data_IF_128035628865
#
_entry.id   IF_128035628865
#
_cell.length_a   1.000
_cell.length_b   1.000
_cell.length_c   1.000
_cell.angle_alpha   90.00
_cell.angle_beta   90.00
_cell.angle_gamma   90.00
#
_symmetry.space_group_name_H-M   'P 1'
#
loop_
_entity.id
_entity.type
_entity.pdbx_description
1 polymer ?
#
# COMPACT_ATOMS: atom_id res chain seq x y z
N UNK A 1 10.84 -14.53 38.15
CA UNK A 1 9.46 -14.83 37.51
C UNK A 1 8.41 -13.93 37.57
N UNK A 2 8.01 -13.15 36.61
CA UNK A 2 7.03 -11.77 36.55
C UNK A 2 6.90 -11.93 35.08
N UNK A 3 5.76 -12.53 34.27
CA UNK A 3 5.15 -12.57 33.19
C UNK A 3 4.70 -10.89 32.71
N UNK A 4 5.80 -10.58 31.64
CA UNK A 4 5.26 -9.36 31.16
C UNK A 4 4.03 -9.79 30.09
N UNK A 5 2.80 -8.89 30.45
CA UNK A 5 1.18 -8.72 29.62
C UNK A 5 1.58 -8.26 28.29
N UNK A 6 1.67 -8.95 27.34
CA UNK A 6 1.42 -8.69 25.39
C UNK A 6 0.33 -7.77 25.57
N UNK A 7 0.84 -6.53 25.47
CA UNK A 7 0.14 -5.75 24.55
C UNK A 7 -1.09 -5.86 23.41
N UNK A 8 -1.75 -6.89 23.98
CA UNK A 8 -2.99 -7.20 22.95
C UNK A 8 -3.50 -5.97 22.20
N UNK A 9 -3.26 -5.72 20.89
CA UNK A 9 -4.26 -4.91 20.13
C UNK A 9 -5.44 -5.44 20.07
N UNK A 10 -6.61 -4.84 20.25
CA UNK A 10 -7.85 -5.56 20.33
C UNK A 10 -8.09 -5.78 19.13
N UNK A 11 -8.91 -7.10 18.81
CA UNK A 11 -9.53 -7.69 17.20
C UNK A 11 -10.47 -6.52 16.53
N UNK A 12 -10.63 -6.16 15.74
CA UNK A 12 -11.97 -4.79 15.14
C UNK A 12 -13.31 -5.03 15.79
N UNK A 13 -13.29 -6.42 15.87
CA UNK A 13 -15.34 -6.47 16.93
C UNK A 13 -15.46 -5.65 18.07
N UNK A 14 -14.42 -5.36 18.53
CA UNK A 14 -14.89 -3.93 19.89
C UNK A 14 -15.08 -2.68 19.75
N UNK A 15 -14.58 -2.56 18.28
CA UNK A 15 -14.78 -0.52 17.82
C UNK A 15 -16.40 -0.31 16.80
N UNK A 16 -16.63 -1.48 17.09
CA UNK A 16 -18.23 -1.04 16.00
C UNK A 16 -19.30 -1.35 16.30
N UNK A 17 -19.41 -2.20 17.69
CA UNK A 17 -20.69 -2.88 18.48
C UNK A 17 -21.31 -3.69 17.29
N UNK A 18 -20.54 -4.18 15.88
CA UNK A 18 -21.28 -5.27 15.45
C UNK A 18 -20.95 -6.86 15.90
N UNK A 19 -21.71 -7.54 15.64
CA UNK A 19 -21.67 -9.04 15.88
C UNK A 19 -21.29 -10.15 15.29
N UNK A 20 -20.53 -11.15 15.89
CA UNK A 20 -19.09 -11.79 14.75
C UNK A 20 -19.73 -12.54 13.62
N UNK A 21 -21.39 -12.48 13.66
CA UNK A 21 -22.37 -12.83 12.96
C UNK A 21 -22.94 -11.73 11.53
N UNK A 22 -22.59 -10.50 12.06
CA UNK A 22 -23.13 -9.66 11.10
C UNK A 22 -21.75 -9.41 10.47
N UNK A 23 -20.48 -9.47 10.86
CA UNK A 23 -19.32 -9.46 9.31
C UNK A 23 -19.72 -10.92 8.54
N UNK A 24 -20.11 -11.79 9.27
CA UNK A 24 -20.25 -13.13 8.35
C UNK A 24 -21.39 -13.15 7.26
N UNK A 25 -22.15 -12.33 7.37
CA UNK A 25 -23.46 -11.52 6.31
C UNK A 25 -23.02 -10.70 5.60
N UNK A 26 -21.53 -10.10 6.24
CA UNK A 26 -21.54 -8.91 5.00
C UNK A 26 -20.54 -9.10 4.14
N UNK A 27 -19.44 -10.66 4.60
CA UNK A 27 -18.75 -10.92 3.89
C UNK A 27 -19.32 -12.21 2.50
N UNK A 28 -20.60 -12.45 2.86
CA UNK A 28 -21.08 -13.33 2.15
C UNK A 28 -22.64 -12.40 1.22
N UNK A 29 -22.31 -11.46 1.33
CA UNK A 29 -22.79 -10.82 0.22
C UNK A 29 -24.55 -10.18 0.13
N UNK A 30 -24.94 -10.42 1.52
CA UNK A 30 -26.36 -10.93 1.49
C UNK A 30 -27.23 -9.31 1.15
N UNK A 31 -28.06 -9.75 0.62
CA UNK A 31 -28.99 -8.78 -0.12
C UNK A 31 -29.65 -7.87 0.93
N UNK A 32 -29.70 -8.35 2.09
CA UNK A 32 -30.31 -7.93 3.70
C UNK A 32 -29.84 -6.25 4.23
N UNK A 33 -28.59 -6.26 4.14
CA UNK A 33 -27.44 -5.45 4.76
C UNK A 33 -28.04 -3.89 3.94
N UNK A 34 -27.72 -4.14 2.87
CA UNK A 34 -28.30 -2.54 1.44
C UNK A 34 -29.94 -2.34 2.01
N UNK A 35 -30.79 -3.55 2.19
CA UNK A 35 -32.12 -2.99 2.47
C UNK A 35 -31.99 -2.04 4.06
N UNK A 36 -31.03 -3.30 4.75
CA UNK A 36 -31.51 -2.28 6.39
C UNK A 36 -31.01 -0.89 6.85
N UNK A 37 -29.75 -0.62 5.65
CA UNK A 37 -29.19 0.64 5.97
C UNK A 37 -30.07 1.81 5.37
N UNK A 38 -30.87 1.59 4.38
CA UNK A 38 -32.52 2.18 3.39
C UNK A 38 -33.53 2.39 4.33
N UNK A 39 -33.79 1.53 5.42
CA UNK A 39 -34.69 1.57 6.22
C UNK A 39 -34.37 2.41 7.34
N UNK A 40 -32.91 2.31 8.14
CA UNK A 40 -32.71 3.30 8.97
C UNK A 40 -32.96 4.46 8.70
N UNK A 41 -31.81 4.81 7.16
CA UNK A 41 -31.99 6.23 6.72
C UNK A 41 -33.86 6.98 6.51
N UNK A 42 -34.60 5.71 6.32
CA UNK A 42 -35.79 6.28 6.35
C UNK A 42 -36.10 6.42 7.26
N UNK A 43 -36.31 5.86 8.59
CA UNK A 43 -36.78 5.86 10.13
C UNK A 43 -36.28 6.99 10.59
N UNK A 44 -34.90 7.41 10.62
CA UNK A 44 -34.67 8.88 10.77
C UNK A 44 -35.46 10.25 10.43
N UNK A 45 -35.57 10.01 9.04
CA UNK A 45 -36.46 10.74 8.21
C UNK A 45 -37.55 10.98 8.65
N UNK A 46 -38.54 9.96 8.66
CA UNK A 46 -39.86 10.14 9.92
C UNK A 46 -40.31 10.23 11.20
N UNK A 47 -39.06 10.13 10.90
CA UNK A 47 -38.96 10.86 13.07
C UNK A 47 -38.79 12.34 12.76
N UNK A 48 -38.44 13.37 12.26
CA UNK A 48 -38.17 14.25 11.96
C UNK A 48 -36.88 15.02 12.38
N UNK A 49 -35.76 14.36 12.81
CA UNK A 49 -34.60 14.30 13.48
C UNK A 49 -33.54 15.01 12.83
N UNK A 50 -33.78 14.92 11.04
CA UNK A 50 -32.61 15.03 10.21
C UNK A 50 -33.52 16.12 9.04
N UNK A 51 -33.17 17.35 8.72
CA UNK A 51 -33.72 17.66 7.98
C UNK A 51 -33.37 17.29 6.28
N UNK A 52 -34.24 17.45 5.24
CA UNK A 52 -34.27 16.42 4.22
C UNK A 52 -32.79 16.86 3.04
N UNK A 53 -32.52 18.12 3.64
CA UNK A 53 -31.14 18.95 3.12
C UNK A 53 -30.00 18.12 3.54
N UNK A 54 -30.13 18.26 4.81
CA UNK A 54 -29.04 17.27 5.01
C UNK A 54 -28.92 15.66 4.52
N UNK A 55 -30.36 15.00 4.52
CA UNK A 55 -29.81 13.38 4.04
C UNK A 55 -29.92 13.54 2.94
N UNK A 56 -30.17 14.75 1.87
CA UNK A 56 -30.06 14.35 0.48
C UNK A 56 -28.23 14.57 0.15
N UNK A 57 -27.98 15.71 1.24
CA UNK A 57 -26.53 16.48 0.96
C UNK A 57 -25.25 15.30 1.53
N UNK A 58 -25.86 14.29 2.11
CA UNK A 58 -25.49 12.99 2.91
C UNK A 58 -25.63 11.84 1.61
N UNK A 59 -26.32 11.70 0.87
CA UNK A 59 -26.32 10.91 -0.40
C UNK A 59 -25.84 10.99 -1.01
N UNK A 60 -25.56 12.40 -1.69
CA UNK A 60 -24.76 13.27 -2.63
C UNK A 60 -23.52 12.66 -2.23
N UNK A 61 -22.66 12.79 -1.37
CA UNK A 61 -21.74 12.50 -0.53
C UNK A 61 -21.14 11.75 -0.31
N UNK A 62 -22.09 10.71 -0.26
CA UNK A 62 -21.96 8.93 -0.39
C UNK A 62 -21.81 8.56 -1.53
N UNK A 63 -22.57 8.97 -2.65
CA UNK A 63 -22.45 8.82 -4.26
C UNK A 63 -20.97 9.66 -4.85
N UNK A 64 -21.09 10.74 -4.37
CA UNK A 64 -19.69 11.19 -4.93
C UNK A 64 -18.13 10.49 -4.36
N UNK A 65 -18.25 9.66 -3.05
CA UNK A 65 -16.79 8.79 -2.36
C UNK A 65 -17.05 7.98 -3.16
N UNK A 66 -17.96 6.87 -3.38
CA UNK A 66 -18.35 5.81 -4.61
C UNK A 66 -17.81 6.11 -5.90
N UNK A 67 -17.76 7.17 -6.39
CA UNK A 67 -17.51 7.32 -7.70
C UNK A 67 -15.88 7.60 -7.90
N UNK A 68 -15.66 8.88 -6.72
CA UNK A 68 -14.11 8.69 -6.46
C UNK A 68 -13.26 7.52 -6.26
N UNK A 69 -13.77 6.86 -5.83
CA UNK A 69 -13.50 5.44 -5.09
C UNK A 69 -12.86 4.48 -6.34
N UNK A 70 -13.94 4.25 -6.97
CA UNK A 70 -14.12 3.52 -8.18
C UNK A 70 -13.36 4.03 -9.27
N UNK A 71 -13.09 5.45 -9.17
CA UNK A 71 -12.02 5.87 -9.94
C UNK A 71 -10.36 6.08 -9.60
N UNK A 72 -10.41 5.49 -8.39
CA UNK A 72 -9.47 4.90 -7.90
C UNK A 72 -9.18 3.76 -8.44
N UNK A 73 -9.99 2.84 -8.73
CA UNK A 73 -9.64 1.85 -8.97
C UNK A 73 -9.22 1.45 -10.79
N UNK A 74 -10.01 2.36 -11.01
CA UNK A 74 -9.06 2.18 -12.92
C UNK A 74 -7.45 2.69 -12.82
N UNK A 75 -6.98 3.16 -12.21
CA UNK A 75 -5.62 3.20 -12.15
C UNK A 75 -4.85 2.07 -11.01
N UNK A 76 -6.06 1.13 -10.79
CA UNK A 76 -5.44 -0.19 -9.78
C UNK A 76 -4.99 -1.41 -10.80
N UNK A 77 -3.68 -1.94 -10.46
CA UNK A 77 -3.18 -3.46 -11.38
C UNK A 77 -4.79 -4.00 -11.64
N UNK A 78 -5.64 -4.59 -10.60
CA UNK A 78 -6.70 -5.06 -11.07
C UNK A 78 -7.69 -5.31 -12.07
N UNK A 79 -7.45 -3.63 -12.85
CA UNK A 79 -7.49 -3.83 -14.59
C UNK A 79 -6.56 -4.61 -15.46
N UNK A 80 -5.64 -4.83 -14.98
CA UNK A 80 -5.02 -5.79 -15.41
C UNK A 80 -5.39 -7.72 -15.43
N UNK A 81 -6.22 -8.24 -16.36
CA UNK A 81 -6.05 -9.85 -16.00
C UNK A 81 -5.45 -10.42 -15.71
N UNK A 82 -4.04 -10.49 -15.82
CA UNK A 82 -2.80 -11.11 -15.57
C UNK A 82 -2.72 -11.06 -13.91
N UNK A 83 -3.16 -9.82 -13.34
CA UNK A 83 -2.80 -9.46 -11.97
C UNK A 83 -4.19 -10.56 -11.33
N UNK A 84 -5.27 -10.91 -11.76
CA UNK A 84 -5.98 -11.46 -10.58
C UNK A 84 -5.71 -12.80 -10.93
N UNK A 85 -5.18 -13.42 -11.78
CA UNK A 85 -4.39 -14.30 -11.43
C UNK A 85 -3.09 -14.86 -11.17
N UNK A 86 -2.49 -13.69 -10.29
CA UNK A 86 -1.50 -13.53 -9.85
C UNK A 86 -1.34 -14.39 -8.01
N UNK A 87 -2.60 -14.49 -8.07
CA UNK A 87 -3.55 -14.96 -6.92
C UNK A 87 -2.87 -16.32 -6.84
N UNK A 88 -1.84 -17.20 -7.46
CA UNK A 88 -1.52 -18.47 -7.81
C UNK A 88 -0.55 -18.21 -6.73
N UNK A 89 0.22 -17.08 -6.87
CA UNK A 89 1.79 -16.76 -6.22
C UNK A 89 1.39 -16.51 -4.40
N UNK A 90 0.31 -16.28 -4.04
CA UNK A 90 -0.45 -15.96 -2.65
C UNK A 90 -0.15 -17.46 -1.84
N UNK A 91 0.81 -18.17 -1.07
CA UNK A 91 0.95 -18.89 -0.20
C UNK A 91 -0.23 -19.52 0.28
N UNK A 92 -1.09 -18.37 0.80
CA UNK A 92 -2.19 -19.10 1.38
C UNK A 92 -3.40 -19.40 0.39
N UNK A 93 -3.56 -18.86 -0.86
CA UNK A 93 -4.18 -19.44 -1.90
C UNK A 93 -3.55 -20.82 -2.28
N UNK A 94 -2.50 -21.12 -2.42
CA UNK A 94 -1.67 -22.28 -2.69
C UNK A 94 -1.89 -23.37 -1.78
N UNK A 95 -1.94 -23.38 -0.88
CA UNK A 95 -2.38 -24.29 0.40
C UNK A 95 -3.63 -24.60 0.61
N UNK A 96 -4.77 -23.84 -0.38
CA UNK A 96 -5.97 -24.11 -0.58
C UNK A 96 -6.35 -25.61 -0.65
N UNK A 97 -7.68 -26.24 -0.56
CA UNK A 97 -8.40 -27.51 -0.95
C UNK A 97 -8.57 -27.50 -2.34
N UNK A 98 -8.77 -26.69 -2.82
CA UNK A 98 -9.31 -26.89 -4.38
C UNK A 98 -8.11 -26.69 -5.55
N UNK A 99 -7.34 -27.92 -5.63
CA UNK A 99 -6.32 -28.03 -6.65
C UNK A 99 -6.57 -27.46 -8.16
N UNK A 100 -7.99 -28.00 -8.60
CA UNK A 100 -8.03 -27.40 -10.03
C UNK A 100 -8.72 -25.57 -10.10
N UNK A 101 -8.78 -24.92 -9.05
CA UNK A 101 -9.00 -23.75 -9.10
C UNK A 101 -7.43 -23.13 -9.23
N UNK A 102 -6.69 -23.48 -8.38
CA UNK A 102 -4.86 -22.84 -8.61
C UNK A 102 -4.39 -23.30 -9.77
N UNK A 103 -4.43 -24.54 -10.28
CA UNK A 103 -3.57 -24.87 -11.73
C UNK A 103 -4.38 -23.94 -13.00
N UNK A 104 -5.66 -23.63 -12.49
CA UNK A 104 -6.02 -22.85 -13.69
C UNK A 104 -6.16 -21.74 -13.59
N UNK A 105 -5.76 -21.19 -12.22
CA UNK A 105 -5.32 -19.71 -12.21
C UNK A 105 -3.73 -19.81 -12.60
N UNK A 106 -2.90 -20.03 -12.45
CA UNK A 106 -1.30 -20.31 -12.89
C UNK A 106 -1.32 -20.89 -14.61
N UNK A 107 -1.93 -21.72 -15.17
CA UNK A 107 -2.58 -21.50 -16.95
C UNK A 107 -2.92 -20.15 -17.25
N UNK A 108 -3.76 -19.76 -16.68
CA UNK A 108 -4.44 -18.42 -17.05
C UNK A 108 -3.03 -17.36 -17.30
N UNK A 109 -2.63 -17.23 -16.22
CA UNK A 109 -1.31 -16.38 -16.29
C UNK A 109 -0.03 -17.07 -17.23
N UNK A 110 -0.14 -17.89 -17.31
CA UNK A 110 1.19 -18.48 -18.55
C UNK A 110 0.82 -18.00 -19.92
N UNK A 111 -0.87 -18.51 -19.99
CA UNK A 111 -1.17 -17.67 -21.20
C UNK A 111 -0.86 -16.39 -21.71
N UNK A 112 -0.98 -15.69 -20.68
CA UNK A 112 -0.70 -14.09 -20.65
C UNK A 112 1.03 -13.97 -21.09
N UNK A 113 1.55 -14.48 -20.30
CA UNK A 113 3.01 -14.53 -20.99
C UNK A 113 3.16 -15.13 -21.73
N UNK A 114 3.08 -16.11 -22.46
CA UNK A 114 2.89 -16.26 -24.16
C UNK A 114 3.03 -15.39 -24.73
N UNK A 115 1.51 -14.56 -24.86
CA UNK A 115 0.98 -13.55 -25.40
C UNK A 115 1.90 -12.79 -25.66
N UNK A 116 2.51 -12.48 -24.31
CA UNK A 116 3.86 -11.26 -24.23
C UNK A 116 5.20 -11.75 -24.53
N UNK A 117 5.18 -12.76 -25.33
CA UNK A 117 6.28 -13.59 -25.72
C UNK A 117 7.64 -13.21 -23.82
N UNK A 118 7.12 -13.84 -23.16
CA UNK A 118 7.68 -13.88 -22.05
C UNK A 118 8.02 -14.94 -21.82
N UNK A 119 7.73 -16.01 -22.18
CA UNK A 119 7.72 -17.48 -22.08
C UNK A 119 7.29 -18.44 -23.31
N UNK A 120 8.26 -19.51 -23.33
CA UNK A 120 8.34 -20.29 -24.80
C UNK A 120 7.73 -21.39 -24.79
N UNK A 121 7.74 -22.33 -25.44
CA UNK A 121 6.42 -23.12 -25.78
C UNK A 121 6.82 -24.61 -24.41
N UNK A 122 7.57 -24.55 -23.57
CA UNK A 122 7.75 -25.45 -22.47
C UNK A 122 6.41 -25.14 -21.17
N UNK A 123 5.55 -24.64 -21.79
CA UNK A 123 4.66 -24.67 -20.90
C UNK A 123 3.65 -25.57 -20.20
N UNK A 124 3.59 -26.48 -20.72
CA UNK A 124 3.28 -28.14 -20.09
C UNK A 124 4.17 -28.63 -19.19
N UNK A 125 5.52 -28.28 -19.49
CA UNK A 125 6.42 -28.24 -18.40
C UNK A 125 6.60 -27.97 -16.81
N UNK A 126 6.21 -26.25 -17.15
CA UNK A 126 6.07 -25.40 -16.29
C UNK A 126 4.60 -25.70 -15.57
N UNK A 127 3.66 -26.17 -16.23
CA UNK A 127 2.18 -26.56 -15.24
C UNK A 127 2.52 -27.81 -14.60
N UNK A 128 3.53 -28.84 -14.90
CA UNK A 128 3.80 -30.19 -14.42
C UNK A 128 4.35 -29.77 -13.17
N UNK A 129 5.48 -28.84 -13.43
CA UNK A 129 6.28 -28.61 -12.03
C UNK A 129 5.75 -27.75 -11.18
N UNK A 130 4.67 -27.27 -11.82
CA UNK A 130 3.83 -26.68 -10.21
C UNK A 130 2.93 -27.04 -9.59
N UNK A 131 2.59 -28.20 -10.49
CA UNK A 131 1.69 -28.95 -9.79
C UNK A 131 2.72 -30.05 -8.95
N UNK A 132 3.62 -30.56 -9.04
CA UNK A 132 4.79 -31.45 -8.42
C UNK A 132 5.10 -30.29 -6.84
N UNK A 133 5.37 -29.27 -7.32
CA UNK A 133 5.66 -28.57 -6.03
C UNK A 133 4.37 -28.49 -4.98
N UNK A 134 3.17 -28.26 -5.45
CA UNK A 134 2.69 -28.11 -4.94
C UNK A 134 2.11 -29.51 -4.33
N UNK A 135 2.36 -30.72 -4.84
CA UNK A 135 2.20 -31.93 -3.90
C UNK A 135 3.17 -32.31 -3.05
N UNK A 136 4.33 -31.84 -3.55
CA UNK A 136 5.68 -32.64 -3.03
C UNK A 136 5.77 -31.39 -1.64
N UNK A 137 5.63 -30.07 -1.79
CA UNK A 137 6.40 -28.94 -0.57
C UNK A 137 4.92 -28.40 -0.09
N UNK A 138 4.18 -27.89 -0.80
CA UNK A 138 2.81 -27.24 -0.51
C UNK A 138 2.11 -27.58 0.71
N UNK A 139 1.85 -28.91 0.24
CA UNK A 139 0.37 -29.80 0.85
C UNK A 139 1.21 -30.45 2.35
N UNK A 140 2.30 -30.97 1.74
CA UNK A 140 2.88 -31.44 3.09
C UNK A 140 3.31 -30.61 4.38
N UNK A 141 3.76 -29.13 3.98
CA UNK A 141 3.64 -28.00 4.76
C UNK A 141 2.64 -27.13 5.17
N UNK A 142 1.14 -27.67 4.40
CA UNK A 142 -0.09 -26.64 4.18
C UNK A 142 -0.03 -25.52 5.48
N UNK A 143 -0.24 -26.03 7.05
CA UNK A 143 0.40 -25.18 7.69
C UNK A 143 1.24 -23.99 7.71
N UNK A 144 2.16 -23.68 7.36
CA UNK A 144 3.52 -22.92 7.15
C UNK A 144 2.34 -21.71 6.15
N UNK A 145 2.43 -23.09 4.62
CA UNK A 145 1.51 -21.83 3.92
C UNK A 145 0.57 -20.72 4.26
N UNK A 146 -0.56 -21.58 5.08
CA UNK A 146 -1.95 -21.27 5.54
C UNK A 146 -1.70 -20.04 6.70
N UNK A 147 -0.87 -20.09 7.58
CA UNK A 147 -0.17 -19.25 8.29
C UNK A 147 0.70 -17.46 7.88
N UNK A 148 0.96 -17.94 6.68
CA UNK A 148 1.57 -17.21 6.06
C UNK A 148 0.80 -15.70 6.08
N UNK A 149 1.33 -14.75 6.89
CA UNK A 149 0.85 -13.11 6.56
C UNK A 149 1.71 -12.01 5.95
N UNK A 150 1.07 -11.77 5.30
CA UNK A 150 1.45 -10.71 3.96
C UNK A 150 2.22 -9.36 4.68
N UNK A 151 1.82 -9.06 5.85
CA UNK A 151 2.20 -7.86 6.75
C UNK A 151 3.54 -8.20 7.50
N UNK A 152 4.06 -9.24 8.17
CA UNK A 152 5.43 -9.74 8.40
C UNK A 152 6.69 -10.35 7.57
N UNK A 153 5.32 -10.96 6.64
CA UNK A 153 6.60 -12.08 5.94
C UNK A 153 6.31 -11.91 4.40
N UNK A 154 7.43 -12.07 3.82
CA UNK A 154 7.87 -11.56 2.65
C UNK A 154 8.23 -13.06 1.72
N UNK A 155 7.15 -12.74 0.58
CA UNK A 155 6.77 -14.01 -0.25
C UNK A 155 7.53 -14.36 -1.39
N UNK A 156 8.27 -13.05 -1.73
CA UNK A 156 9.64 -13.43 -2.58
C UNK A 156 11.03 -14.38 -1.40
N UNK A 157 11.52 -14.19 -0.42
CA UNK A 157 12.17 -14.82 0.55
C UNK A 157 11.75 -16.31 0.68
N UNK A 158 10.22 -16.37 1.37
CA UNK A 158 9.60 -17.61 1.53
C UNK A 158 9.25 -18.61 0.68
N UNK A 159 9.05 -18.11 -0.87
CA UNK A 159 9.09 -18.83 -2.35
C UNK A 159 10.27 -18.89 -2.53
N UNK A 160 11.67 -17.93 -2.41
CA UNK A 160 13.07 -18.48 -2.62
C UNK A 160 13.65 -19.89 -2.18
N UNK A 161 13.32 -19.73 -0.82
CA UNK A 161 13.87 -20.93 0.39
C UNK A 161 13.49 -21.62 -0.17
N UNK A 162 12.06 -22.08 -1.02
CA UNK A 162 11.13 -23.82 -0.82
C UNK A 162 11.56 -23.97 -2.71
N UNK A 163 11.52 -22.91 -3.27
CA UNK A 163 12.25 -23.37 -4.65
C UNK A 163 13.43 -22.97 -5.61
N UNK A 164 14.04 -22.46 -5.45
CA UNK A 164 15.50 -22.16 -5.19
C UNK A 164 16.60 -23.27 -5.01
N UNK A 165 16.15 -23.56 -3.69
CA UNK A 165 16.92 -24.49 -2.72
C UNK A 165 16.76 -25.91 -3.31
N UNK A 166 15.72 -26.46 -4.45
CA UNK A 166 15.28 -27.18 -5.14
C UNK A 166 15.73 -27.38 -6.61
N UNK A 167 16.85 -28.25 -7.11
CA UNK A 167 17.29 -28.55 -8.58
C UNK A 167 16.09 -28.17 -9.07
N UNK A 168 15.08 -29.15 -9.17
CA UNK A 168 13.77 -29.42 -10.12
C UNK A 168 12.82 -28.63 -10.09
N UNK A 169 12.65 -27.35 -9.67
CA UNK A 169 11.85 -26.06 -9.43
C UNK A 169 12.68 -24.81 -9.71
N UNK A 170 14.05 -25.00 -9.94
CA UNK A 170 14.76 -24.04 -10.63
C UNK A 170 14.17 -22.87 -11.84
N UNK A 171 13.43 -24.28 -12.83
CA UNK A 171 13.07 -23.73 -13.74
C UNK A 171 11.81 -22.50 -13.43
N UNK A 172 10.87 -23.01 -12.69
CA UNK A 172 9.48 -22.11 -11.99
C UNK A 172 10.44 -21.50 -11.28
N UNK A 173 11.14 -21.33 -10.42
CA UNK A 173 11.60 -19.85 -9.74
C UNK A 173 12.01 -18.99 -10.77
N UNK A 174 12.53 -19.74 -12.06
CA UNK A 174 13.06 -17.91 -12.79
C UNK A 174 11.73 -17.46 -13.71
N UNK A 175 10.62 -18.37 -13.48
CA UNK A 175 9.48 -17.63 -14.04
C UNK A 175 8.81 -16.82 -12.61
N UNK A 176 8.75 -17.41 -11.42
CA UNK A 176 8.49 -16.79 -10.51
C UNK A 176 8.94 -15.75 -10.04
N UNK A 177 10.50 -15.35 -10.09
CA UNK A 177 11.30 -14.32 -10.32
C UNK A 177 11.04 -13.21 -11.24
N UNK A 178 10.71 -13.40 -12.30
CA UNK A 178 10.03 -12.65 -13.39
C UNK A 178 8.97 -11.53 -12.99
N UNK A 179 7.82 -12.59 -12.35
CA UNK A 179 6.50 -11.91 -12.14
C UNK A 179 6.63 -11.36 -10.96
N UNK A 180 7.43 -11.98 -9.95
CA UNK A 180 7.74 -10.54 -9.05
C UNK A 180 8.43 -9.63 -9.41
N UNK A 181 9.32 -9.75 -10.24
CA UNK A 181 9.81 -8.14 -10.57
C UNK A 181 8.83 -7.61 -11.87
N UNK A 182 8.12 -7.83 -12.52
CA UNK A 182 7.70 -7.52 -13.59
C UNK A 182 6.46 -6.30 -13.06
N UNK A 183 6.90 -5.22 -11.40
CA UNK A 183 6.22 -4.64 -10.74
C UNK A 183 5.53 -3.52 -12.05
N UNK A 184 4.51 -3.69 -11.65
CA UNK A 184 3.27 -2.88 -12.08
C UNK A 184 3.61 -1.29 -12.27
N UNK A 185 4.42 -0.54 -13.12
CA UNK A 185 4.19 1.02 -13.09
C UNK A 185 2.69 1.64 -12.59
N UNK A 186 3.05 1.96 -11.82
CA UNK A 186 1.93 2.95 -11.19
C UNK A 186 1.13 2.22 -9.84
N UNK A 187 2.18 1.35 -9.04
CA UNK A 187 1.37 1.60 -7.22
C UNK A 187 1.85 1.61 -6.69
N UNK A 188 1.58 2.10 -5.21
CA UNK A 188 2.01 2.24 -3.98
C UNK A 188 2.64 0.96 -3.75
N UNK A 189 2.88 0.00 -4.04
CA UNK A 189 3.70 -1.25 -4.32
C UNK A 189 5.02 -1.63 -4.54
N UNK A 190 6.16 -0.22 -4.69
CA UNK A 190 7.64 -0.03 -4.69
C UNK A 190 7.51 -0.65 -3.28
N UNK A 191 6.37 0.19 -2.52
CA UNK A 191 6.85 0.16 -1.00
C UNK A 191 6.74 -1.37 -0.26
N UNK A 192 5.89 -2.43 -1.05
CA UNK A 192 6.14 -3.56 -1.01
C UNK A 192 7.92 -4.13 -0.52
N UNK A 193 8.39 -4.01 -1.46
CA UNK A 193 9.63 -4.28 -1.76
C UNK A 193 10.83 -2.96 -0.77
N UNK A 194 10.31 -1.85 -0.77
CA UNK A 194 11.72 -0.90 0.13
C UNK A 194 11.77 -1.22 1.56
N UNK A 195 13.20 -1.32 1.72
CA UNK A 195 13.68 -1.01 3.00
C UNK A 195 13.23 -0.33 3.60
N UNK A 196 12.87 0.93 2.77
CA UNK A 196 12.15 2.03 3.32
C UNK A 196 10.36 1.60 3.69
N UNK A 197 9.92 0.59 3.69
CA UNK A 197 8.86 0.69 3.82
C UNK A 197 8.15 0.97 5.17
N UNK A 198 9.54 0.11 6.58
CA UNK A 198 9.61 0.50 7.84
C UNK A 198 9.61 2.09 8.36
N UNK A 199 9.78 3.26 7.57
CA UNK A 199 9.21 4.17 7.84
C UNK A 199 8.29 5.52 6.92
N UNK A 200 8.18 4.92 5.93
CA UNK A 200 6.87 5.34 5.28
C UNK A 200 5.47 5.41 6.00
N UNK A 201 5.54 6.43 6.63
CA UNK A 201 3.92 7.03 7.15
C UNK A 201 3.42 8.05 6.34
N UNK A 202 2.20 8.35 5.81
CA UNK A 202 1.23 9.19 4.65
C UNK A 202 1.32 10.65 5.24
N UNK A 203 1.79 11.55 4.32
CA UNK A 203 2.15 13.29 4.88
C UNK A 203 3.42 12.80 5.81
N UNK A 204 4.68 12.16 5.05
CA UNK A 204 5.92 12.93 6.14
C UNK A 204 7.09 13.68 4.71
N UNK A 205 7.34 14.49 5.30
CA UNK A 205 8.72 15.72 4.51
C UNK A 205 9.64 14.31 4.16
N UNK A 206 10.63 14.75 2.67
CA UNK A 206 11.70 13.58 2.67
C UNK A 206 12.46 14.31 3.66
N UNK A 207 12.93 15.01 3.96
CA UNK A 207 13.95 15.46 4.85
C UNK A 207 13.72 14.72 6.40
N UNK A 208 12.09 14.19 7.02
CA UNK A 208 12.10 13.47 7.89
C UNK A 208 12.43 12.08 7.30
N UNK A 209 12.25 11.87 6.22
CA UNK A 209 12.11 10.30 5.75
C UNK A 209 13.86 9.85 6.03
N UNK A 210 14.40 10.89 5.68
CA UNK A 210 16.29 11.13 5.51
C UNK A 210 16.65 10.36 7.17
N UNK A 211 15.95 11.56 7.83
CA UNK A 211 16.49 11.51 9.43
C UNK A 211 15.62 10.14 10.02
N UNK A 212 15.02 9.35 9.45
CA UNK A 212 14.28 8.14 10.23
C UNK A 212 14.62 7.18 10.07
N UNK A 213 15.43 7.24 8.42
CA UNK A 213 16.48 6.00 8.02
C UNK A 213 17.61 5.87 8.84
N UNK A 214 18.24 7.47 8.78
CA UNK A 214 19.38 7.01 9.55
C UNK A 214 19.46 6.79 10.34
N UNK A 215 18.30 6.88 11.42
CA UNK A 215 18.21 6.55 12.99
C UNK A 215 18.21 4.80 12.61
N UNK A 216 17.19 4.11 11.78
CA UNK A 216 16.58 2.84 12.07
C UNK A 216 18.42 2.15 11.03
N UNK A 217 19.46 2.90 10.42
CA UNK A 217 20.23 1.76 10.00
C UNK A 217 21.59 2.48 10.76
N UNK A 218 21.65 3.07 12.00
CA UNK A 218 22.27 2.87 13.16
C UNK A 218 22.10 1.94 14.10
N UNK A 219 20.23 1.75 14.20
CA UNK A 219 19.72 0.76 15.27
C UNK A 219 20.48 -0.34 14.57
N UNK A 220 20.23 -1.06 13.61
CA UNK A 220 20.37 -1.96 12.94
C UNK A 220 21.97 -2.53 13.08
N UNK A 221 22.95 -1.55 12.53
CA UNK A 221 24.00 -1.10 12.77
C UNK A 221 25.05 -2.08 14.14
N UNK A 222 24.08 -1.53 15.28
CA UNK A 222 24.19 -1.27 16.68
C UNK A 222 23.48 -2.97 17.50
N UNK A 223 22.60 -3.33 16.47
CA UNK A 223 22.39 -3.99 16.88
C UNK A 223 21.03 -4.24 17.64
N UNK A 224 20.37 -2.74 18.05
CA UNK A 224 18.78 -2.60 18.64
C UNK A 224 19.23 -1.80 19.39
N UNK A 225 17.68 -1.17 20.34
CA UNK A 225 18.12 -0.13 20.75
C UNK A 225 18.61 0.02 22.33
N UNK A 226 18.65 -1.16 22.83
CA UNK A 226 19.69 -1.29 23.86
C UNK A 226 20.91 -1.12 24.50
N UNK A 227 21.53 -1.32 22.97
CA UNK A 227 23.18 -1.08 22.97
C UNK A 227 23.79 -0.01 21.99
N UNK A 228 22.83 0.84 21.70
CA UNK A 228 23.31 2.29 21.47
C UNK A 228 23.80 3.19 22.47
N UNK A 229 24.39 3.69 22.41
CA UNK A 229 25.94 4.51 23.32
C UNK A 229 25.42 5.64 23.24
N UNK A 230 24.79 5.48 24.82
CA UNK A 230 24.25 7.44 25.20
C UNK A 230 25.73 8.42 25.31
N UNK A 231 26.35 9.14 24.21
CA UNK A 231 27.90 9.80 24.56
C UNK A 231 27.69 10.92 24.95
N UNK A 232 28.39 11.97 24.98
CA UNK A 232 28.36 13.31 25.35
C UNK A 232 28.25 14.14 24.07
N UNK A 233 28.42 13.68 23.04
CA UNK A 233 28.15 14.55 21.71
C UNK A 233 26.55 14.83 21.80
N UNK A 234 25.78 13.36 21.54
CA UNK A 234 24.02 12.98 21.49
C UNK A 234 23.59 14.15 22.42
N UNK A 235 24.14 14.18 23.84
CA UNK A 235 23.45 14.46 24.89
C UNK A 235 23.18 16.07 24.46
N UNK A 236 24.51 16.84 24.04
CA UNK A 236 24.85 18.09 23.23
C UNK A 236 23.83 18.44 22.52
N UNK A 237 23.70 17.34 21.42
CA UNK A 237 22.91 17.60 20.33
C UNK A 237 21.34 17.84 20.81
N UNK A 238 21.03 16.91 21.50
CA UNK A 238 19.72 16.74 22.02
C UNK A 238 19.47 18.16 22.80
N UNK A 239 20.17 18.58 23.46
CA UNK A 239 20.28 19.94 24.26
C UNK A 239 19.75 21.40 23.09
N UNK A 240 20.14 21.33 21.82
CA UNK A 240 20.38 22.06 21.02
C UNK A 240 19.20 22.08 20.14
N UNK A 241 18.45 20.62 20.43
CA UNK A 241 17.47 20.12 19.37
C UNK A 241 15.95 21.43 18.91
N UNK A 242 15.87 21.80 20.56
CA UNK A 242 14.88 22.67 20.39
C UNK A 242 15.12 24.66 19.97
N UNK A 243 16.27 24.73 19.76
CA UNK A 243 16.99 25.91 19.27
C UNK A 243 16.91 26.07 17.82
N UNK A 244 17.34 25.02 17.73
CA UNK A 244 17.26 24.68 15.95
C UNK A 244 15.99 24.18 15.58
N UNK A 245 15.30 23.58 16.23
CA UNK A 245 13.55 23.93 15.55
C UNK A 245 13.10 24.88 15.57
N UNK A 246 13.27 26.37 16.37
CA UNK A 246 12.73 27.30 16.63
C UNK A 246 13.47 27.85 15.12
N UNK A 247 14.86 28.17 15.53
CA UNK A 247 15.64 28.39 14.11
C UNK A 247 15.05 28.10 12.46
N UNK A 248 14.82 26.98 12.18
CA UNK A 248 14.10 26.31 11.28
C UNK A 248 12.57 26.92 10.53
N UNK A 249 12.30 27.00 12.05
CA UNK A 249 10.83 27.74 11.65
C UNK A 249 10.43 28.87 11.06
N UNK A 250 11.93 29.80 12.03
CA UNK A 250 11.98 31.70 11.58
C UNK A 250 12.43 31.83 10.29
N UNK A 251 13.66 30.69 9.59
CA UNK A 251 13.93 30.34 8.28
C UNK A 251 12.81 30.00 7.28
N UNK A 252 12.11 29.46 7.70
CA UNK A 252 10.68 28.83 6.75
C UNK A 252 9.94 30.24 6.74
N UNK A 253 9.34 30.66 7.56
CA UNK A 253 8.76 32.24 7.67
C UNK A 253 9.92 32.97 6.62
N UNK A 254 10.84 33.35 6.95
CA UNK A 254 11.45 34.11 6.23
C UNK A 254 11.60 33.98 4.40
N UNK A 255 11.58 32.74 4.39
CA UNK A 255 11.37 31.93 2.65
C UNK A 255 10.09 32.37 2.47
N UNK A 256 9.25 31.94 2.99
CA UNK A 256 7.63 32.28 2.57
C UNK A 256 7.21 33.56 1.92
N UNK A 257 7.78 34.41 3.30
CA UNK A 257 7.63 36.20 2.66
C UNK A 257 8.60 36.44 1.79
N UNK A 258 9.87 36.09 1.64
CA UNK A 258 10.46 36.37 0.32
C UNK A 258 10.07 35.98 -1.35
N UNK A 259 9.33 34.56 -1.16
CA UNK A 259 9.10 34.63 -1.77
C UNK A 259 7.75 35.08 -2.47
N UNK A 260 6.53 35.28 -1.69
CA UNK A 260 5.93 36.16 -1.95
C UNK A 260 5.79 37.67 -2.57
N UNK A 261 7.22 38.14 -1.79
CA UNK A 261 7.59 39.59 -2.16
C UNK A 261 8.09 39.55 -3.56
N UNK A 262 8.62 37.93 -4.28
CA UNK A 262 9.22 38.23 -5.20
C UNK A 262 8.00 37.54 -6.54
N UNK A 263 7.17 36.73 -6.01
CA UNK A 263 6.07 36.84 -7.10
C UNK A 263 5.24 38.07 -7.39
N UNK A 264 5.38 38.89 -6.29
CA UNK A 264 4.49 40.47 -6.54
C UNK A 264 5.40 41.07 -7.05
N UNK A 265 7.10 41.30 -7.09
CA UNK A 265 7.90 41.98 -8.26
C UNK A 265 7.68 41.31 -9.27
N UNK A 266 7.85 40.26 -10.05
CA UNK A 266 7.68 39.19 -11.22
C UNK A 266 6.33 39.71 -12.10
N UNK A 267 5.06 39.88 -11.19
CA UNK A 267 4.00 40.34 -11.68
C UNK A 267 3.85 41.65 -11.94
N UNK A 268 4.59 42.58 -10.79
CA UNK A 268 4.87 43.99 -11.41
C UNK A 268 5.76 44.57 -12.76
N UNK A 269 7.01 43.38 -12.62
CA UNK A 269 7.86 44.02 -13.88
C UNK A 269 7.23 43.54 -15.50
N UNK A 270 5.95 42.15 -15.15
CA UNK A 270 5.79 42.26 -16.45
C UNK A 270 4.62 42.72 -17.04
N UNK A 271 4.15 43.41 -15.73
CA UNK A 271 2.86 44.75 -16.05
C UNK A 271 3.56 45.84 -16.75
N UNK A 272 4.50 46.22 -16.30
CA UNK A 272 5.16 47.31 -17.05
C UNK A 272 6.25 47.15 -18.01
N UNK A 273 6.31 45.57 -18.54
CA UNK A 273 7.02 45.27 -19.58
C UNK A 273 5.40 45.32 -20.61
N UNK A 274 4.29 45.01 -20.94
CA UNK A 274 3.18 45.71 -21.34
C UNK A 274 3.06 46.37 -21.75
N UNK A 275 2.77 46.98 -20.45
CA UNK A 275 2.36 48.76 -21.29
C UNK A 275 3.24 49.08 -21.78
N UNK A 276 4.89 48.84 -21.43
CA UNK A 276 5.80 49.31 -22.59
C UNK A 276 5.54 49.30 -23.71
N UNK A 277 5.29 47.85 -23.97
CA UNK A 277 5.00 46.80 -25.68
C UNK A 277 3.33 47.90 -26.42
N UNK A 278 2.61 48.16 -25.41
CA UNK A 278 1.14 49.12 -26.01
C UNK A 278 2.10 50.32 -26.10
N UNK A 279 2.52 50.75 -25.22
CA UNK A 279 2.98 52.56 -25.45
C UNK A 279 3.86 52.40 -26.69
N UNK A 280 4.72 51.36 -27.79
CA UNK A 280 5.51 51.37 -28.31
C UNK A 280 4.67 51.29 -29.60
N UNK A 281 3.24 50.36 -29.54
CA UNK A 281 2.33 49.98 -30.58
C UNK A 281 1.40 51.30 -31.18
N UNK A 282 1.62 52.38 -29.96
CA UNK A 282 0.70 53.28 -30.35
C UNK A 282 0.93 54.81 -30.43
N UNK A 283 2.70 54.28 -30.20
CA UNK A 283 3.49 55.81 -31.07
C UNK A 283 3.75 55.15 -32.23
N UNK A 284 3.20 54.42 -32.85
CA UNK A 284 3.42 54.25 -34.47
C UNK A 284 2.81 54.58 -35.52
#
# INVERSE_FOLDING_TARGET
>A
MRTQRADHCPRPSARTGLTTKEWSEAESGSPSLYASWGRGLRDLSTLKTIGQKTLLLFKHTCKKCLVLTVQKFEKSPLKYPLVSHFSFLDPREMACKDAGVRITKFRKALTYLVHAHRVNEDCDELIRLYSQFIDEIVLPQSSQFSHFDPYTDRVDTFLHDRMSTQKPYEKLWRLCRQLLLLSHGQASVERGFSINRQIEDDNLSEDLYVAQRCILDHLRAVGGTKNVTIDKPLLMSVGGARQRYIKHLEDMRRKRDDKEKNTKRKYVLDEIEELKMKKKKTER
#
